data_IF_722939281210
#
_entry.id   IF_722939281210
#
_cell.length_a   1.000
_cell.length_b   1.000
_cell.length_c   1.000
_cell.angle_alpha   90.00
_cell.angle_beta   90.00
_cell.angle_gamma   90.00
#
_symmetry.space_group_name_H-M   'P 1'
#
loop_
_entity.id
_entity.type
_entity.pdbx_description
1 polymer ?
#
# COMPACT_ATOMS: atom_id res chain seq x y z
N UNK A 1 5.70 -16.78 14.90
CA UNK A 1 4.29 -16.24 15.28
C UNK A 1 3.31 -16.00 13.89
N UNK A 2 2.31 -16.39 13.94
CA UNK A 2 1.68 -16.16 12.76
C UNK A 2 0.21 -15.54 12.93
N UNK A 3 -0.52 -14.83 12.50
CA UNK A 3 -1.30 -14.03 12.90
C UNK A 3 -2.76 -13.55 11.83
N UNK A 4 -3.79 -14.46 12.32
CA UNK A 4 -4.60 -13.89 11.11
C UNK A 4 -4.91 -12.34 10.80
N UNK A 5 -5.06 -11.73 9.77
CA UNK A 5 -5.64 -10.62 9.25
C UNK A 5 -7.32 -10.65 8.57
N UNK A 6 -7.98 -9.58 8.93
CA UNK A 6 -9.23 -9.37 8.45
C UNK A 6 -9.24 -7.77 7.70
N UNK A 7 -9.60 -7.67 6.56
CA UNK A 7 -10.18 -6.51 5.99
C UNK A 7 -11.90 -5.99 5.65
N UNK A 8 -12.22 -5.31 6.33
CA UNK A 8 -13.42 -5.09 6.63
C UNK A 8 -14.11 -3.52 5.83
N UNK A 9 -14.79 -3.46 5.23
CA UNK A 9 -15.58 -2.50 4.53
C UNK A 9 -16.11 -1.07 5.50
N UNK A 10 -15.59 -0.26 5.96
CA UNK A 10 -16.17 0.79 6.96
C UNK A 10 -17.33 2.10 6.11
N UNK A 11 -18.06 1.82 6.68
CA UNK A 11 -19.42 2.90 6.18
C UNK A 11 -19.08 4.18 7.03
N UNK A 12 -18.41 5.39 6.55
CA UNK A 12 -18.41 6.77 7.51
C UNK A 12 -19.72 7.13 7.91
N UNK A 13 -20.13 7.18 6.55
CA UNK A 13 -21.65 7.95 6.81
C UNK A 13 -22.62 6.95 7.53
N UNK A 14 -22.77 5.98 7.66
CA UNK A 14 -23.60 4.85 8.90
C UNK A 14 -22.67 4.47 10.34
N UNK A 15 -21.34 4.83 9.99
CA UNK A 15 -20.57 4.95 11.29
C UNK A 15 -20.38 2.92 12.04
N UNK A 16 -20.71 2.42 10.84
CA UNK A 16 -20.39 0.68 10.98
C UNK A 16 -20.10 0.03 10.20
N UNK A 17 -19.54 -1.31 10.40
CA UNK A 17 -19.07 -1.90 9.55
C UNK A 17 -20.25 -2.63 8.67
N UNK A 18 -19.83 -2.52 7.06
CA UNK A 18 -20.40 -3.10 5.77
C UNK A 18 -20.41 -4.38 5.34
N UNK A 19 -19.76 -5.00 5.94
CA UNK A 19 -19.02 -6.49 5.17
C UNK A 19 -17.47 -6.67 5.60
N UNK A 20 -16.98 -8.33 5.51
CA UNK A 20 -15.93 -8.40 5.39
C UNK A 20 -15.61 -8.40 3.52
N UNK A 21 -14.56 -7.73 3.54
CA UNK A 21 -14.17 -7.30 2.26
C UNK A 21 -12.66 -8.48 1.87
N UNK A 22 -12.27 -9.20 3.08
CA UNK A 22 -10.85 -10.35 2.36
C UNK A 22 -10.48 -10.16 3.91
N UNK A 23 -9.93 -11.98 4.15
CA UNK A 23 -9.44 -12.66 5.03
C UNK A 23 -8.20 -13.05 4.29
N UNK A 24 -7.24 -13.13 5.35
CA UNK A 24 -5.60 -13.43 5.66
C UNK A 24 -5.60 -14.34 6.88
N UNK A 25 -5.51 -16.11 6.89
CA UNK A 25 -5.56 -16.77 7.97
C UNK A 25 -4.11 -16.81 8.59
N UNK A 26 -3.21 -16.74 8.01
CA UNK A 26 -1.81 -16.39 8.67
C UNK A 26 -0.90 -15.51 7.81
N UNK A 27 -0.44 -14.74 8.90
CA UNK A 27 0.48 -13.46 8.05
C UNK A 27 2.03 -14.00 8.86
N UNK A 28 2.98 -13.80 8.89
CA UNK A 28 3.94 -13.37 9.81
C UNK A 28 3.67 -12.09 10.23
N UNK A 29 4.68 -11.95 11.06
CA UNK A 29 4.88 -10.45 12.23
C UNK A 29 5.25 -9.61 11.14
N UNK A 30 5.89 -9.83 10.30
CA UNK A 30 6.71 -8.13 9.58
C UNK A 30 5.97 -8.22 8.50
N UNK A 31 4.91 -9.63 8.06
CA UNK A 31 4.48 -9.27 6.67
C UNK A 31 2.94 -8.24 7.54
N UNK A 32 2.65 -8.39 8.46
CA UNK A 32 1.31 -8.14 9.07
C UNK A 32 1.97 -6.50 9.54
N UNK A 33 3.15 -6.14 9.44
CA UNK A 33 3.51 -4.60 9.85
C UNK A 33 3.14 -4.21 7.62
N UNK A 34 3.76 -4.61 6.97
CA UNK A 34 3.59 -3.98 5.52
C UNK A 34 1.88 -3.81 5.34
N UNK A 35 1.22 -4.57 6.09
CA UNK A 35 -0.02 -4.45 5.38
C UNK A 35 -0.84 -3.61 6.46
N UNK A 36 -0.50 -3.22 7.22
CA UNK A 36 -0.87 -2.08 8.33
C UNK A 36 -0.05 -1.01 7.85
N UNK A 37 1.16 -0.72 7.54
CA UNK A 37 1.73 0.49 7.32
C UNK A 37 1.69 1.16 5.75
N UNK A 38 0.83 0.26 4.59
CA UNK A 38 0.42 1.01 3.25
C UNK A 38 -0.55 2.02 3.76
N UNK A 39 -0.86 2.78 3.10
CA UNK A 39 -2.03 4.03 2.75
C UNK A 39 -3.15 2.85 2.02
N UNK A 40 -3.03 1.98 1.32
CA UNK A 40 -4.38 1.14 0.79
C UNK A 40 -3.82 -0.11 0.38
N UNK A 41 -4.70 -0.69 0.17
CA UNK A 41 -4.83 -1.89 -0.40
C UNK A 41 -5.64 -2.40 -2.18
N UNK A 42 -5.02 -2.96 -2.85
CA UNK A 42 -5.36 -3.38 -4.06
C UNK A 42 -6.14 -4.93 -3.72
N UNK A 43 -7.17 -5.47 -3.73
CA UNK A 43 -8.11 -6.40 -3.20
C UNK A 43 -9.24 -6.89 -4.59
N UNK A 44 -9.50 -7.70 -4.78
CA UNK A 44 -10.38 -8.42 -6.01
C UNK A 44 -10.02 -7.19 -7.15
N UNK A 45 -9.59 -6.54 -7.84
CA UNK A 45 -9.25 -5.70 -8.64
C UNK A 45 -9.64 -4.26 -8.41
N UNK A 46 -10.01 -4.48 -7.19
CA UNK A 46 -10.29 -2.50 -6.37
C UNK A 46 -9.29 -2.15 -5.07
N UNK A 47 -9.16 -0.76 -5.13
CA UNK A 47 -8.55 -0.19 -4.64
C UNK A 47 -8.95 0.18 -3.12
N UNK A 48 -8.76 0.04 -1.93
CA UNK A 48 -9.58 0.03 -1.19
C UNK A 48 -8.32 1.03 -0.25
N UNK A 49 -8.58 1.85 0.59
CA UNK A 49 -8.10 2.98 1.67
C UNK A 49 -8.05 2.28 2.60
N UNK A 50 -6.93 2.28 3.55
CA UNK A 50 -6.90 2.25 4.80
C UNK A 50 -7.92 3.33 6.04
N UNK A 51 -8.86 2.92 6.80
CA UNK A 51 -9.34 4.31 7.58
C UNK A 51 -8.66 3.55 8.85
N UNK A 52 -8.71 2.88 9.41
CA UNK A 52 -8.16 2.51 10.73
C UNK A 52 -7.81 1.18 11.00
N UNK A 53 -7.19 0.84 12.22
CA UNK A 53 -6.76 -0.68 12.41
C UNK A 53 -6.92 -1.03 13.92
N UNK A 54 -7.49 -2.46 13.96
CA UNK A 54 -7.82 -2.60 15.46
C UNK A 54 -6.98 -4.15 15.58
N UNK A 55 -6.21 -4.40 16.99
CA UNK A 55 -5.52 -5.38 17.58
C UNK A 55 -6.36 -6.05 18.26
N UNK A 56 -6.99 -7.05 18.85
CA UNK A 56 -7.99 -7.49 20.30
C UNK A 56 -6.74 -8.77 20.04
N UNK A 57 -6.76 -8.54 21.57
CA UNK A 57 -5.71 -9.41 22.70
C UNK A 57 -4.30 -9.78 21.59
N UNK A 58 -3.89 -8.97 20.95
CA UNK A 58 -2.52 -8.94 19.84
C UNK A 58 -2.82 -10.25 18.95
N UNK A 59 -4.14 -10.97 18.87
CA UNK A 59 -4.17 -12.13 17.95
C UNK A 59 -4.92 -12.23 17.06
N UNK A 60 -5.95 -11.03 16.93
CA UNK A 60 -6.70 -10.71 16.03
C UNK A 60 -6.73 -9.24 15.45
N UNK A 61 -6.08 -9.43 14.31
CA UNK A 61 -6.22 -7.98 13.77
C UNK A 61 -7.13 -7.72 12.22
N UNK A 62 -7.39 -6.79 12.98
CA UNK A 62 -8.80 -5.95 11.73
C UNK A 62 -7.94 -4.55 10.95
N UNK A 63 -7.83 -4.82 9.95
CA UNK A 63 -8.09 -3.44 8.71
C UNK A 63 -9.59 -2.79 8.06
N UNK A 64 -9.94 -1.79 8.34
CA UNK A 64 -11.18 -1.02 8.14
C UNK A 64 -10.69 -0.10 6.67
N UNK A 65 -11.57 -0.80 6.12
CA UNK A 65 -11.65 0.04 4.55
C UNK A 65 -12.40 0.85 4.43
N UNK A 66 -12.26 1.75 3.32
CA UNK A 66 -13.55 2.54 2.35
C UNK A 66 -12.99 2.12 1.00
N UNK A 67 -13.75 2.05 0.12
CA UNK A 67 -13.46 2.42 -1.31
C UNK A 67 -12.50 3.50 -1.30
N UNK A 68 -11.39 3.76 -2.70
CA UNK A 68 -10.57 4.58 -3.00
C UNK A 68 -11.91 6.01 -3.46
N UNK A 69 -12.01 6.60 -2.45
CA UNK A 69 -12.15 7.91 -3.37
C UNK A 69 -11.12 9.09 -3.74
N UNK A 70 -11.76 10.14 -4.27
CA UNK A 70 -10.36 11.14 -4.56
C UNK A 70 -9.60 11.52 -3.35
N UNK A 71 -9.07 11.08 -3.19
CA UNK A 71 -8.25 11.60 -1.57
C UNK A 71 -7.15 12.38 -1.91
N UNK A 72 -6.52 12.28 -3.23
CA UNK A 72 -5.59 12.78 -3.33
C UNK A 72 -5.24 14.27 -4.27
N UNK A 73 -4.69 15.00 -4.30
CA UNK A 73 -4.44 16.32 -5.34
C UNK A 73 -5.00 15.95 -6.66
N UNK A 74 -6.13 16.52 -7.68
CA UNK A 74 -6.47 15.79 -8.71
C UNK A 74 -5.47 16.00 -9.65
N UNK A 75 -3.77 16.62 -9.67
CA UNK A 75 -2.84 16.39 -10.31
C UNK A 75 -2.65 14.56 -10.55
N UNK A 76 -2.31 14.21 -9.52
CA UNK A 76 -1.76 12.91 -9.30
C UNK A 76 -2.83 11.60 -9.51
N UNK A 77 -4.46 12.02 -8.93
CA UNK A 77 -5.05 11.12 -8.76
C UNK A 77 -5.52 10.38 -10.24
N UNK A 78 -5.79 11.10 -10.80
CA UNK A 78 -5.74 10.08 -12.33
C UNK A 78 -4.72 9.11 -12.83
N UNK A 79 -3.84 9.27 -12.52
CA UNK A 79 -2.57 8.63 -12.80
C UNK A 79 -2.51 7.55 -11.61
N UNK A 80 -2.34 7.73 -10.44
CA UNK A 80 -2.29 6.67 -9.43
C UNK A 80 -3.77 5.66 -10.00
N UNK A 81 -4.71 6.10 -9.77
CA UNK A 81 -5.83 5.19 -10.33
C UNK A 81 -5.44 3.72 -11.44
N UNK A 82 -4.61 5.33 -12.31
CA UNK A 82 -4.03 4.42 -13.80
C UNK A 82 -3.70 3.25 -13.48
N UNK A 83 -2.65 3.71 -12.94
CA UNK A 83 -1.24 2.71 -12.78
C UNK A 83 -1.36 1.64 -11.66
N UNK A 84 -2.44 2.19 -10.72
CA UNK A 84 -2.72 0.59 -10.08
C UNK A 84 -3.59 -0.25 -10.48
N UNK A 85 -4.14 -0.04 -11.30
CA UNK A 85 -5.21 -0.70 -12.02
C UNK A 85 -5.15 -1.59 -13.20
N UNK A 86 -3.42 -0.85 -14.04
CA UNK A 86 -2.94 -1.48 -15.39
C UNK A 86 -1.93 -2.38 -15.01
N UNK A 87 -1.48 -2.98 -13.81
CA UNK A 87 -0.34 -3.89 -14.00
C UNK A 87 -1.14 -5.34 -13.80
N UNK A 88 -0.03 -6.23 -14.30
CA UNK A 88 -0.61 -7.36 -14.99
C UNK A 88 0.64 -7.93 -15.26
N UNK A 89 1.14 -8.45 -13.47
CA UNK A 89 2.76 -9.22 -13.15
C UNK A 89 2.41 -10.53 -12.40
N UNK A 90 2.86 -11.77 -12.30
CA UNK A 90 2.62 -12.77 -11.61
C UNK A 90 3.41 -12.52 -10.26
N UNK A 91 3.05 -12.79 -9.10
CA UNK A 91 3.62 -12.92 -7.75
C UNK A 91 4.60 -13.86 -8.03
N UNK A 92 5.93 -13.15 -7.36
CA UNK A 92 7.17 -13.69 -6.73
C UNK A 92 7.61 -13.14 -5.62
N UNK A 93 6.63 -13.46 -4.62
CA UNK A 93 6.87 -12.80 -3.05
C UNK A 93 6.80 -11.48 -2.75
N UNK A 94 6.83 -10.90 -1.90
CA UNK A 94 6.83 -9.55 -1.56
C UNK A 94 7.81 -8.91 -1.61
N UNK A 95 8.14 -7.86 -2.68
CA UNK A 95 8.61 -6.74 -2.95
C UNK A 95 7.93 -5.32 -3.39
N UNK A 96 8.75 -3.88 -2.99
CA UNK A 96 8.85 -2.57 -3.42
C UNK A 96 8.86 -2.94 -4.97
N UNK A 97 7.92 -1.74 -5.24
CA UNK A 97 7.78 -1.72 -6.93
C UNK A 97 7.60 -0.36 -7.23
N UNK A 98 8.46 0.74 -7.53
CA UNK A 98 8.65 1.97 -7.18
C UNK A 98 8.73 2.75 -8.28
N UNK A 99 7.79 4.09 -8.07
CA UNK A 99 6.73 4.67 -9.12
C UNK A 99 6.70 5.92 -8.93
N UNK A 100 7.56 7.08 -10.12
CA UNK A 100 8.51 8.12 -10.62
C UNK A 100 7.13 9.44 -10.91
N UNK A 101 6.75 10.08 -10.11
CA UNK A 101 6.23 10.95 -10.72
C UNK A 101 6.93 11.98 -11.73
N UNK A 102 6.76 12.12 -13.28
CA UNK A 102 7.16 12.71 -14.02
C UNK A 102 6.89 14.47 -14.64
N UNK A 103 6.10 14.78 -13.43
CA UNK A 103 5.18 16.05 -14.25
C UNK A 103 3.40 15.55 -14.31
N UNK A 104 3.31 14.39 -15.36
CA UNK A 104 2.21 14.19 -16.29
C UNK A 104 1.82 12.82 -15.71
N UNK A 105 2.62 11.74 -15.31
CA UNK A 105 2.20 10.36 -15.28
C UNK A 105 3.54 9.82 -14.36
N UNK A 106 2.81 8.55 -13.38
CA UNK A 106 3.69 7.92 -12.86
C UNK A 106 4.42 6.57 -13.82
N UNK A 107 5.84 6.70 -13.49
CA UNK A 107 6.89 5.93 -14.44
C UNK A 107 7.65 4.99 -13.25
N UNK A 108 7.55 3.86 -13.90
CA UNK A 108 8.23 2.78 -13.37
C UNK A 108 9.29 2.80 -13.16
N UNK A 109 10.15 2.87 -12.16
CA UNK A 109 11.77 2.52 -11.91
C UNK A 109 12.27 1.46 -11.28
N UNK A 110 13.10 1.01 -12.08
CA UNK A 110 13.66 -0.23 -11.92
C UNK A 110 14.88 -0.77 -10.89
N UNK A 111 15.33 0.38 -10.66
CA UNK A 111 16.74 0.37 -9.90
C UNK A 111 16.83 0.49 -8.72
N UNK A 112 15.71 0.61 -7.77
CA UNK A 112 15.62 1.37 -6.66
C UNK A 112 16.36 0.09 -5.51
N UNK A 113 15.63 -1.10 -5.77
CA UNK A 113 15.83 -2.57 -5.09
C UNK A 113 14.82 -3.64 -5.81
N UNK A 114 15.12 -4.60 -6.10
CA UNK A 114 14.49 -5.54 -6.55
C UNK A 114 14.02 -6.69 -5.01
N UNK A 115 14.54 -6.94 -4.56
CA UNK A 115 13.83 -7.72 -3.00
C UNK A 115 14.58 -6.90 -1.91
N UNK A 116 13.43 -6.44 -0.69
CA UNK A 116 13.87 -6.19 0.52
C UNK A 116 13.31 -7.53 1.21
N UNK A 117 13.44 -7.66 2.46
CA UNK A 117 12.80 -8.17 3.23
C UNK A 117 11.72 -7.74 3.62
N UNK A 118 10.26 -8.40 4.10
CA UNK A 118 9.41 -7.51 4.94
C UNK A 118 9.50 -6.37 5.80
N UNK A 119 10.54 -6.76 7.05
CA UNK A 119 10.45 -6.23 8.12
C UNK A 119 11.37 -4.49 7.60
N UNK A 120 12.58 -4.79 7.01
CA UNK A 120 12.65 -3.51 6.02
C UNK A 120 12.12 -2.51 5.00
N UNK A 121 10.95 -3.19 4.11
CA UNK A 121 9.98 -2.66 3.79
C UNK A 121 9.00 -1.67 4.76
N UNK A 122 8.41 -2.30 5.81
CA UNK A 122 8.23 -2.20 6.88
C UNK A 122 8.80 -0.63 7.75
N UNK A 123 10.09 -0.83 7.20
CA UNK A 123 10.86 0.54 7.72
C UNK A 123 10.73 1.56 6.77
N UNK A 124 10.90 1.26 5.32
CA UNK A 124 10.71 2.02 4.64
C UNK A 124 9.13 2.77 4.53
N UNK A 125 7.90 1.84 4.87
CA UNK A 125 6.91 2.67 4.38
C UNK A 125 6.41 3.47 5.80
N UNK A 126 7.45 3.60 7.02
CA UNK A 126 7.50 4.61 7.71
C UNK A 126 7.89 5.76 7.61
N UNK A 127 8.80 5.84 6.68
CA UNK A 127 9.89 7.09 6.25
C UNK A 127 8.60 7.83 5.25
N UNK A 128 8.57 9.29 5.29
CA UNK A 128 8.16 10.51 4.70
C UNK A 128 9.10 10.72 3.70
N UNK A 129 10.59 10.83 3.90
CA UNK A 129 11.12 10.55 2.49
C UNK A 129 12.42 9.49 2.20
N UNK A 130 12.65 9.25 1.17
CA UNK A 130 13.64 8.19 0.83
C UNK A 130 14.69 9.08 0.04
N UNK A 131 15.84 8.93 0.40
CA UNK A 131 17.21 9.45 -0.05
C UNK A 131 18.17 8.08 -0.65
N UNK A 132 18.33 8.46 -2.05
CA UNK A 132 19.18 7.46 -2.51
C UNK A 132 19.72 8.53 -3.51
N UNK A 133 21.36 7.85 -3.71
CA UNK A 133 22.12 8.28 -5.07
C UNK A 133 22.74 10.17 -4.64
N UNK A 134 21.88 10.19 -3.46
CA UNK A 134 22.11 12.08 -3.37
C UNK A 134 20.89 13.16 -3.98
N UNK A 135 20.18 11.76 -3.75
CA UNK A 135 18.52 12.28 -4.87
C UNK A 135 17.42 12.26 -3.57
N UNK A 136 16.46 13.16 -3.05
CA UNK A 136 15.44 13.08 -2.13
C UNK A 136 14.16 12.66 -2.63
N UNK A 137 13.68 11.74 -2.49
CA UNK A 137 12.32 11.68 -2.99
C UNK A 137 11.24 11.44 -1.70
N UNK A 138 9.94 12.48 -2.35
CA UNK A 138 8.62 12.40 -1.27
C UNK A 138 7.79 11.20 -1.21
N UNK A 139 7.54 10.59 -0.68
CA UNK A 139 6.70 9.00 -0.48
C UNK A 139 5.04 9.83 -0.86
N UNK A 140 4.67 9.92 -1.88
CA UNK A 140 3.04 10.52 -1.98
C UNK A 140 2.04 9.53 -1.37
N UNK A 141 2.24 8.13 -1.80
CA UNK A 141 1.42 7.10 -1.62
C UNK A 141 1.83 5.91 -1.78
N UNK A 142 1.18 4.87 -1.07
CA UNK A 142 1.54 3.40 -0.85
C UNK A 142 0.41 2.57 -1.00
N UNK A 143 0.19 1.48 -1.93
CA UNK A 143 -0.79 0.51 -2.47
C UNK A 143 0.06 -1.12 -2.16
N UNK A 144 -0.66 -1.47 -1.66
CA UNK A 144 0.19 -3.18 -1.40
C UNK A 144 -1.52 -4.06 -2.56
N UNK A 145 -0.76 -4.27 -3.83
CA UNK A 145 -0.99 -4.79 -4.88
C UNK A 145 -1.24 -6.45 -3.99
N UNK A 146 -2.09 -6.76 -3.43
CA UNK A 146 -1.87 -7.93 -2.55
C UNK A 146 -2.15 -9.29 -4.09
N UNK A 147 -2.98 -8.96 -4.53
CA UNK A 147 -3.20 -10.09 -5.86
C UNK A 147 -2.20 -10.35 -6.68
N UNK A 148 -0.47 -9.37 -6.94
CA UNK A 148 0.78 -9.58 -6.95
C UNK A 148 1.41 -9.52 -6.06
N UNK A 149 1.28 -9.14 -4.82
CA UNK A 149 2.34 -9.24 -3.85
C UNK A 149 3.47 -8.23 -4.14
N UNK A 150 3.10 -6.99 -4.24
CA UNK A 150 3.84 -5.98 -4.65
C UNK A 150 3.33 -4.52 -3.62
N UNK A 151 4.04 -4.08 -3.18
CA UNK A 151 4.51 -3.06 -2.44
C UNK A 151 4.65 -1.24 -3.21
N UNK A 152 3.78 -1.22 -4.17
CA UNK A 152 3.55 0.12 -4.84
C UNK A 152 3.96 1.42 -4.01
N UNK A 153 5.04 2.03 -4.48
CA UNK A 153 5.49 3.24 -3.56
C UNK A 153 5.40 4.41 -4.50
N UNK A 154 4.68 5.32 -4.34
CA UNK A 154 4.43 5.87 -5.37
C UNK A 154 5.55 7.45 -4.93
N UNK A 155 6.23 8.42 -5.79
CA UNK A 155 7.31 9.18 -5.13
C UNK A 155 7.47 9.96 -6.17
N UNK A 156 7.44 11.54 -5.57
CA UNK A 156 8.27 12.76 -6.18
C UNK A 156 9.22 13.12 -5.90
N UNK A 157 9.92 13.55 -6.66
CA UNK A 157 11.48 13.49 -6.75
C UNK A 157 11.64 15.48 -5.86
N UNK A 158 12.48 15.77 -4.99
CA UNK A 158 12.53 17.51 -4.19
C UNK A 158 13.63 17.40 -4.97
N UNK A 159 13.61 19.06 -5.64
CA UNK A 159 14.27 19.57 -6.16
C UNK A 159 14.67 21.21 -4.92
N UNK A 160 15.88 20.36 -4.43
CA UNK A 160 16.01 21.63 -3.52
C UNK A 160 16.78 23.14 -4.08
#
# INVERSE_FOLDING_TARGET
>A
MYYPLRYIEWSETKQMEVGEVYQIHSLSQEELFVHKLVDAVKLNHRIWVHVSHESIDHEKHTIYLRPFAEELPATYQRSLATTISGQKDYPNGLAPEYWLWNGTQFQRRDAIDSYVSPIHLALRLLDHYLVQQDITYDILYTVLDADRQKVMIFLNEVNE
#
